data_IF_960676766129
#
_entry.id   IF_960676766129
#
_cell.length_a   1.000
_cell.length_b   1.000
_cell.length_c   1.000
_cell.angle_alpha   90.00
_cell.angle_beta   90.00
_cell.angle_gamma   90.00
#
_symmetry.space_group_name_H-M   'P 1'
#
loop_
_entity.id
_entity.type
_entity.pdbx_description
1 polymer ?
#
# COMPACT_ATOMS: atom_id res chain seq x y z
N UNK A 1 -23.25 36.32 3.75
CA UNK A 1 -22.54 35.05 5.51
C UNK A 1 -21.81 34.12 5.01
N UNK A 2 -20.55 34.35 6.06
CA UNK A 2 -19.53 33.66 6.27
C UNK A 2 -19.23 32.24 5.94
N UNK A 3 -18.14 32.01 4.71
CA UNK A 3 -17.55 31.02 4.44
C UNK A 3 -16.99 29.98 5.60
N UNK A 4 -17.51 29.30 6.41
CA UNK A 4 -16.54 28.17 7.51
C UNK A 4 -15.65 27.63 7.13
N UNK A 5 -14.37 27.90 6.57
CA UNK A 5 -13.13 26.59 6.03
C UNK A 5 -12.80 25.98 7.15
N UNK A 6 -14.00 24.75 7.80
CA UNK A 6 -13.01 23.78 8.44
C UNK A 6 -11.38 23.13 8.12
N UNK A 7 -11.20 23.80 8.82
CA UNK A 7 -9.75 23.33 9.23
C UNK A 7 -9.11 22.16 10.24
N UNK A 8 -8.90 21.28 9.14
CA UNK A 8 -8.90 19.78 9.52
C UNK A 8 -7.92 20.00 10.43
N UNK A 9 -8.02 19.14 11.61
CA UNK A 9 -6.78 18.32 12.62
C UNK A 9 -5.81 17.86 12.31
N UNK A 10 -4.34 18.10 10.93
CA UNK A 10 -3.62 17.36 11.01
C UNK A 10 -3.21 16.17 11.75
N UNK A 11 -4.00 15.26 11.43
CA UNK A 11 -2.73 14.23 12.00
C UNK A 11 -1.34 13.51 12.03
N UNK A 12 -0.57 13.85 12.43
CA UNK A 12 0.19 13.33 12.01
C UNK A 12 0.84 11.91 11.93
N UNK A 13 1.04 11.41 10.81
CA UNK A 13 1.57 10.02 10.26
C UNK A 13 3.19 9.87 10.71
N UNK A 14 3.12 8.91 11.66
CA UNK A 14 4.72 8.32 12.34
C UNK A 14 5.02 7.46 11.79
N UNK A 15 6.42 7.47 11.78
CA UNK A 15 7.08 6.16 10.29
C UNK A 15 7.37 6.31 9.36
N UNK A 16 7.97 5.44 8.88
CA UNK A 16 8.40 5.65 7.05
C UNK A 16 7.29 5.74 6.24
N UNK A 17 7.23 6.48 5.69
CA UNK A 17 5.82 5.97 4.67
C UNK A 17 5.88 4.85 3.63
N UNK A 18 5.19 4.22 3.64
CA UNK A 18 4.72 3.15 2.80
C UNK A 18 5.35 3.51 1.46
N UNK A 19 6.50 3.34 0.62
CA UNK A 19 6.69 3.11 -1.07
C UNK A 19 6.40 1.31 -1.71
N UNK A 20 5.80 0.98 -1.34
CA UNK A 20 5.14 -0.35 -1.60
C UNK A 20 3.53 -0.10 -2.24
N UNK A 21 3.41 -0.10 -3.78
CA UNK A 21 2.20 0.03 -4.62
C UNK A 21 1.54 -1.06 -3.60
N UNK A 22 0.88 -1.25 -2.97
CA UNK A 22 -0.08 -2.45 -2.44
C UNK A 22 -1.19 -2.84 -3.54
N UNK A 23 -1.70 -2.08 -4.48
CA UNK A 23 -2.79 -2.54 -5.34
C UNK A 23 -2.12 -3.45 -6.28
N UNK A 24 -0.99 -2.56 -7.06
CA UNK A 24 -0.57 -3.78 -8.05
C UNK A 24 0.12 -4.79 -7.46
N UNK A 25 0.41 -5.21 -6.21
CA UNK A 25 0.28 -6.60 -5.66
C UNK A 25 -0.69 -7.28 -5.53
N UNK A 26 -2.42 -6.74 -5.18
CA UNK A 26 -2.72 -7.04 -4.87
C UNK A 26 -3.61 -7.90 -6.33
N UNK A 27 -3.68 -6.82 -7.11
CA UNK A 27 -3.80 -7.44 -8.81
C UNK A 27 -3.41 -8.29 -9.48
N UNK A 28 -2.11 -8.24 -9.15
CA UNK A 28 -0.90 -9.56 -9.90
C UNK A 28 -1.38 -10.73 -9.29
N UNK A 29 -1.73 -10.84 -7.54
CA UNK A 29 -2.08 -11.89 -7.10
C UNK A 29 -3.64 -12.54 -7.86
N UNK A 30 -4.82 -11.48 -7.63
CA UNK A 30 -5.63 -11.94 -8.50
C UNK A 30 -5.99 -12.33 -10.10
N UNK A 31 -4.71 -11.99 -10.63
CA UNK A 31 -3.94 -12.30 -11.98
C UNK A 31 -3.82 -14.02 -11.87
N UNK A 32 -3.57 -14.81 -10.27
CA UNK A 32 -2.97 -15.68 -10.50
C UNK A 32 -1.89 -15.57 -10.76
N UNK A 33 -0.97 -14.67 -10.46
CA UNK A 33 0.65 -14.69 -10.67
C UNK A 33 0.87 -14.95 -8.70
N UNK A 34 1.85 -15.79 -9.22
CA UNK A 34 2.71 -16.34 -7.49
C UNK A 34 3.30 -15.10 -7.12
N UNK A 35 3.09 -15.19 -5.72
CA UNK A 35 4.46 -14.09 -5.03
C UNK A 35 5.52 -14.16 -5.43
N UNK A 36 6.43 -15.17 -5.62
CA UNK A 36 7.55 -14.93 -5.96
C UNK A 36 7.96 -14.23 -6.92
N UNK A 37 7.11 -14.24 -8.34
CA UNK A 37 7.02 -13.51 -9.12
C UNK A 37 6.67 -12.26 -8.80
N UNK A 38 5.28 -12.04 -7.99
CA UNK A 38 5.61 -10.85 -7.71
C UNK A 38 6.48 -9.88 -7.19
N UNK A 39 7.32 -10.22 -6.43
CA UNK A 39 8.33 -10.16 -5.91
C UNK A 39 9.26 -9.49 -6.76
N UNK A 40 9.51 -10.01 -7.56
CA UNK A 40 11.00 -10.04 -8.67
C UNK A 40 10.56 -8.72 -9.90
N UNK A 41 9.38 -8.77 -10.01
CA UNK A 41 8.60 -8.00 -11.50
C UNK A 41 8.32 -6.57 -10.78
N UNK A 42 8.17 -6.29 -8.85
CA UNK A 42 8.32 -5.16 -8.44
C UNK A 42 8.81 -4.67 -7.65
N UNK A 43 10.31 -5.70 -7.74
CA UNK A 43 11.81 -5.50 -6.66
C UNK A 43 11.62 -5.24 -5.00
N UNK A 44 10.33 -5.74 -4.71
CA UNK A 44 10.43 -6.18 -3.47
C UNK A 44 10.50 -7.38 -2.85
N UNK A 45 10.48 -7.43 -1.16
CA UNK A 45 11.20 -8.79 -0.55
C UNK A 45 9.53 -9.62 -0.56
N UNK A 46 9.79 -10.65 -0.95
CA UNK A 46 8.57 -11.89 -0.32
C UNK A 46 8.02 -11.10 0.59
N UNK A 47 8.40 -11.09 2.15
CA UNK A 47 7.92 -10.88 3.14
C UNK A 47 7.21 -9.44 3.02
N UNK A 48 7.11 -8.49 1.88
CA UNK A 48 6.37 -7.74 1.56
C UNK A 48 5.29 -8.13 0.87
N UNK A 49 5.50 -8.91 0.20
CA UNK A 49 4.43 -9.39 -0.88
C UNK A 49 3.24 -9.76 -0.19
N UNK A 50 3.80 -10.94 1.03
CA UNK A 50 2.67 -11.88 2.21
C UNK A 50 2.52 -10.92 2.74
N UNK A 51 2.92 -9.44 3.22
CA UNK A 51 2.77 -8.46 4.48
C UNK A 51 1.21 -7.61 3.61
N UNK A 52 1.62 -7.41 2.53
CA UNK A 52 0.56 -7.05 1.67
C UNK A 52 -1.29 -7.51 1.58
N UNK A 53 -0.50 -8.88 1.35
CA UNK A 53 -1.50 -9.71 1.01
C UNK A 53 -2.40 -10.29 2.26
N UNK A 54 -1.60 -10.11 3.40
CA UNK A 54 -2.52 -10.78 5.01
C UNK A 54 -2.78 -8.98 5.62
N UNK A 55 -2.70 -8.08 4.96
CA UNK A 55 -3.30 -7.01 5.08
C UNK A 55 -4.55 -6.46 4.89
N UNK A 56 -5.39 -6.37 5.32
CA UNK A 56 -6.76 -5.66 4.67
C UNK A 56 -6.69 -4.88 4.02
#
# INVERSE_FOLDING_TARGET
MKDVKKQGLKVIKFGRKPTVDRVKVRRLYEDGVGATEIARQLKIGRSTVYKVLSEP
#
